data_IF_782433271846
#
_entry.id   IF_782433271846
#
_cell.length_a   1.000
_cell.length_b   1.000
_cell.length_c   1.000
_cell.angle_alpha   90.00
_cell.angle_beta   90.00
_cell.angle_gamma   90.00
#
_symmetry.space_group_name_H-M   'P 1'
#
loop_
_entity.id
_entity.type
_entity.pdbx_description
1 polymer ?
#
# COMPACT_ATOMS: atom_id res chain seq x y z
N UNK A 1 28.96 2.43 10.54
CA UNK A 1 29.03 1.90 9.76
C UNK A 1 27.53 2.65 8.67
N UNK A 2 27.27 3.16 7.85
CA UNK A 2 25.87 2.62 7.43
C UNK A 2 25.27 1.32 6.90
N UNK A 3 24.18 0.70 7.06
CA UNK A 3 23.97 -0.15 6.59
C UNK A 3 24.13 -0.10 4.94
N UNK A 4 24.38 -1.33 5.00
CA UNK A 4 24.19 -1.25 2.93
C UNK A 4 23.30 -2.22 2.83
N UNK A 5 22.70 -1.57 1.61
CA UNK A 5 21.52 -1.94 1.02
C UNK A 5 21.70 -2.80 0.04
N UNK A 6 20.62 -3.88 0.44
CA UNK A 6 20.28 -5.40 -0.09
C UNK A 6 20.28 -5.51 -1.69
N UNK A 7 20.12 -4.71 -2.18
CA UNK A 7 19.80 -4.63 -3.88
C UNK A 7 20.73 -3.05 -4.33
N UNK A 8 21.79 -3.82 -5.16
CA UNK A 8 22.35 -2.35 -5.83
C UNK A 8 21.38 -1.78 -6.49
N UNK A 9 21.80 -0.34 -6.85
CA UNK A 9 21.11 0.57 -7.68
C UNK A 9 20.68 -0.14 -9.38
N UNK A 10 22.21 0.04 -9.84
CA UNK A 10 22.18 -0.63 -11.24
C UNK A 10 21.24 -2.18 -11.49
N UNK A 11 21.36 -3.25 -10.42
CA UNK A 11 20.22 -4.17 -10.34
C UNK A 11 18.93 -3.94 -10.28
N UNK A 12 18.28 -2.99 -9.60
CA UNK A 12 16.91 -2.74 -9.29
C UNK A 12 16.55 -1.76 -10.30
N UNK A 13 17.46 -0.83 -11.29
CA UNK A 13 16.98 0.02 -12.52
C UNK A 13 17.16 -1.37 -13.70
N UNK A 14 17.60 -2.45 -14.11
CA UNK A 14 17.53 -3.16 -14.75
C UNK A 14 16.50 -4.10 -15.01
N UNK A 15 15.29 -4.48 -13.47
CA UNK A 15 14.62 -5.08 -13.71
C UNK A 15 13.48 -3.94 -13.61
N UNK A 16 13.67 -2.71 -12.99
CA UNK A 16 12.29 -2.14 -13.29
C UNK A 16 12.26 -1.53 -14.52
N UNK A 17 13.16 -1.54 -15.49
CA UNK A 17 12.71 -1.42 -16.90
C UNK A 17 12.14 -2.26 -17.88
N UNK A 18 12.22 -3.69 -17.26
CA UNK A 18 11.32 -4.81 -17.72
C UNK A 18 9.48 -4.24 -17.83
N UNK A 19 9.34 -3.78 -16.31
CA UNK A 19 8.20 -3.65 -16.06
C UNK A 19 7.66 -2.14 -16.22
N UNK A 20 8.38 -1.13 -16.71
CA UNK A 20 8.32 0.16 -17.16
C UNK A 20 7.17 0.67 -17.64
N UNK A 21 6.01 -0.18 -18.45
CA UNK A 21 4.70 -0.19 -18.43
C UNK A 21 3.84 -0.01 -17.33
N UNK A 22 4.10 -0.05 -16.48
CA UNK A 22 3.32 0.03 -15.49
C UNK A 22 3.55 1.18 -14.49
N UNK A 23 4.72 2.01 -14.94
CA UNK A 23 5.01 3.44 -14.00
C UNK A 23 5.32 4.01 -15.11
N UNK A 24 5.20 3.92 -15.61
CA UNK A 24 4.96 5.42 -16.45
C UNK A 24 4.11 6.69 -16.40
N UNK A 25 2.71 6.64 -15.84
CA UNK A 25 1.89 8.17 -15.45
C UNK A 25 2.15 7.47 -13.45
N UNK A 26 2.46 8.51 -12.99
CA UNK A 26 2.06 8.46 -11.39
C UNK A 26 1.50 8.39 -10.72
N UNK A 27 -0.04 8.71 -11.27
CA UNK A 27 -1.67 8.21 -10.88
C UNK A 27 -1.78 6.61 -11.34
N UNK A 28 -1.15 6.38 -12.25
CA UNK A 28 -1.79 4.64 -12.40
C UNK A 28 -0.65 3.64 -11.89
N UNK A 29 0.33 3.98 -10.93
CA UNK A 29 0.66 3.26 -10.52
C UNK A 29 0.38 1.75 -10.09
N UNK A 30 0.73 0.31 -10.15
CA UNK A 30 -0.52 -0.86 -9.35
C UNK A 30 -0.73 -0.48 -7.66
N UNK A 31 -1.91 -0.94 -7.56
CA UNK A 31 -2.13 -0.95 -6.19
C UNK A 31 -1.29 -1.78 -4.74
N UNK A 32 -1.32 -1.18 -4.00
CA UNK A 32 -0.45 -1.97 -3.14
C UNK A 32 -0.44 -3.68 -2.86
N UNK A 33 -1.74 -4.00 -3.22
CA UNK A 33 -1.63 -5.27 -3.26
C UNK A 33 -1.39 -6.48 -4.75
N UNK A 34 -1.40 -5.54 -5.91
CA UNK A 34 -0.61 -6.12 -7.39
C UNK A 34 -0.02 -7.20 -7.48
N UNK A 35 -0.54 -8.28 -7.93
CA UNK A 35 0.85 -8.52 -8.53
C UNK A 35 2.07 -8.44 -8.84
N UNK A 36 1.92 -7.45 -9.52
CA UNK A 36 3.19 -6.80 -10.40
C UNK A 36 4.64 -6.83 -8.94
N UNK A 37 3.99 -6.32 -7.84
CA UNK A 37 4.88 -6.31 -6.73
C UNK A 37 5.65 -7.65 -6.16
N UNK A 38 4.98 -8.94 -6.43
CA UNK A 38 5.64 -9.92 -5.98
C UNK A 38 6.31 -10.50 -6.95
N UNK A 39 6.00 -9.85 -8.43
CA UNK A 39 6.83 -10.48 -9.13
C UNK A 39 8.33 -9.73 -9.81
N UNK A 40 8.08 -8.80 -9.49
CA UNK A 40 9.51 -7.93 -8.91
C UNK A 40 10.47 -8.14 -8.10
N UNK A 41 9.53 -8.35 -7.12
CA UNK A 41 10.01 -9.20 -5.40
C UNK A 41 11.15 -10.80 -5.87
N UNK A 42 10.62 -11.19 -7.15
CA UNK A 42 10.65 -12.68 -7.67
C UNK A 42 11.90 -12.02 -8.24
N UNK A 43 11.89 -11.37 -9.43
CA UNK A 43 13.24 -11.16 -10.15
C UNK A 43 14.30 -10.60 -9.96
N UNK A 44 14.10 -9.62 -8.64
CA UNK A 44 15.18 -9.70 -7.41
C UNK A 44 15.43 -10.26 -7.13
N UNK A 45 15.24 -11.87 -6.70
CA UNK A 45 15.93 -12.97 -5.90
C UNK A 45 14.87 -12.80 -4.96
N UNK A 46 14.40 -12.06 -4.26
CA UNK A 46 13.56 -12.52 -3.27
C UNK A 46 14.51 -11.04 -2.13
N UNK A 47 15.68 -10.49 -2.82
CA UNK A 47 16.33 -9.51 -1.55
C UNK A 47 15.36 -8.03 -1.51
N UNK A 48 14.76 -8.21 -2.07
CA UNK A 48 13.24 -6.75 -1.21
C UNK A 48 11.96 -7.74 -1.53
N UNK A 49 11.04 -7.48 -0.64
CA UNK A 49 9.73 -7.70 0.08
C UNK A 49 8.85 -7.42 -1.04
N UNK A 50 7.66 -8.08 -1.47
CA UNK A 50 7.19 -6.81 -2.31
C UNK A 50 6.34 -5.31 -1.86
N UNK A 51 6.37 -5.58 -0.07
CA UNK A 51 6.19 -4.25 0.34
C UNK A 51 7.59 -3.60 0.18
N UNK A 52 8.51 -3.89 0.20
CA UNK A 52 9.67 -2.92 -0.10
C UNK A 52 9.89 -2.68 -1.40
N UNK A 53 9.67 -3.31 -2.22
CA UNK A 53 9.80 -2.92 -4.04
C UNK A 53 8.10 -2.15 -4.14
N UNK A 54 7.29 -1.99 -3.32
CA UNK A 54 6.30 -0.74 -3.54
C UNK A 54 6.75 0.23 -2.89
N UNK A 55 7.55 0.95 -2.05
CA UNK A 55 7.93 1.56 -1.50
C UNK A 55 8.93 2.17 -1.72
N UNK A 56 10.40 1.19 -2.06
CA UNK A 56 11.07 2.28 -2.98
C UNK A 56 11.10 2.55 -4.69
N UNK A 57 9.88 2.15 -5.24
CA UNK A 57 9.18 2.34 -6.58
C UNK A 57 8.55 4.02 -6.39
N UNK A 58 7.67 3.59 -5.48
CA UNK A 58 6.48 4.40 -5.25
C UNK A 58 7.12 6.20 -4.53
N UNK A 59 8.00 5.77 -3.87
CA UNK A 59 8.52 7.21 -3.67
C UNK A 59 10.15 7.09 -4.24
N UNK A 60 10.47 6.77 -5.27
CA UNK A 60 11.22 7.14 -6.08
C UNK A 60 13.13 7.07 -5.86
N UNK A 61 13.24 6.05 -4.70
CA UNK A 61 13.88 5.98 -3.80
C UNK A 61 15.65 5.95 -4.19
N UNK A 62 16.44 6.44 -4.14
CA UNK A 62 17.87 6.63 -4.93
C UNK A 62 17.66 7.09 -6.49
N UNK A 63 16.57 7.40 -6.47
CA UNK A 63 16.27 7.62 -7.80
C UNK A 63 16.59 6.98 -9.13
N UNK A 64 16.12 5.50 -8.81
CA UNK A 64 15.91 4.35 -9.29
C UNK A 64 14.69 3.84 -10.69
N UNK A 65 13.63 4.74 -10.59
CA UNK A 65 12.55 5.02 -11.56
C UNK A 65 12.72 6.18 -12.76
N UNK A 66 13.94 7.23 -11.64
CA UNK A 66 14.05 8.61 -12.79
C UNK A 66 15.42 7.96 -13.77
N UNK A 67 16.07 7.03 -12.95
CA UNK A 67 17.07 6.61 -13.75
C UNK A 67 17.21 5.20 -14.66
N UNK A 68 15.40 4.84 -14.87
CA UNK A 68 15.30 3.26 -15.53
C UNK A 68 14.56 4.20 -16.61
N UNK A 69 13.90 5.38 -16.73
CA UNK A 69 12.92 6.35 -17.36
C UNK A 69 14.04 6.72 -18.42
N UNK A 70 15.14 7.50 -17.93
CA UNK A 70 16.14 8.43 -18.11
C UNK A 70 16.82 7.28 -19.74
N UNK A 71 17.08 6.38 -18.70
CA UNK A 71 18.09 5.14 -19.88
C UNK A 71 16.79 4.77 -20.90
N UNK A 72 15.30 5.18 -20.54
CA UNK A 72 14.53 4.13 -22.35
C UNK A 72 14.24 5.82 -22.86
N UNK A 73 14.98 6.91 -22.46
CA UNK A 73 14.18 8.22 -23.22
C UNK A 73 13.12 8.87 -22.84
N UNK A 74 12.15 8.14 -21.40
CA UNK A 74 11.25 8.85 -21.05
C UNK A 74 11.37 9.67 -19.97
N UNK A 75 10.69 10.66 -20.27
CA UNK A 75 10.07 11.91 -19.30
C UNK A 75 9.23 11.51 -18.27
N UNK A 76 10.01 11.55 -16.89
CA UNK A 76 9.28 10.96 -15.49
C UNK A 76 9.09 12.07 -15.23
N UNK A 77 7.48 12.34 -14.66
CA UNK A 77 7.64 13.89 -13.91
C UNK A 77 7.99 13.55 -12.40
N UNK A 78 9.26 14.81 -12.65
CA UNK A 78 9.84 15.19 -11.07
C UNK A 78 9.13 15.24 -9.85
N UNK A 79 9.31 14.53 -8.45
CA UNK A 79 7.69 14.67 -7.42
C UNK A 79 8.90 15.53 -6.67
N UNK A 80 7.30 16.37 -6.10
CA UNK A 80 7.88 17.50 -4.98
C UNK A 80 8.05 16.23 -3.87
N UNK A 81 9.27 16.39 -3.03
CA UNK A 81 9.53 15.74 -2.01
C UNK A 81 9.04 15.54 -0.51
N UNK A 82 7.96 15.25 -0.49
CA UNK A 82 7.49 15.22 1.00
C UNK A 82 8.06 14.15 1.68
N UNK A 83 9.04 14.62 2.49
CA UNK A 83 10.12 14.21 3.17
C UNK A 83 8.81 13.46 4.92
N UNK A 84 8.32 12.19 4.75
CA UNK A 84 7.88 12.16 5.83
C UNK A 84 9.17 11.85 6.83
N UNK A 85 9.52 12.01 7.92
CA UNK A 85 10.34 11.78 8.91
C UNK A 85 9.75 10.97 9.78
N UNK A 86 9.39 9.91 9.41
CA UNK A 86 9.24 8.63 10.65
C UNK A 86 10.12 8.33 11.28
N UNK A 87 10.84 8.75 12.73
CA UNK A 87 11.71 8.65 13.51
C UNK A 87 11.27 7.02 13.84
N UNK A 88 11.76 5.86 13.64
CA UNK A 88 11.91 4.48 13.85
C UNK A 88 12.75 4.70 15.29
N UNK A 89 12.05 4.20 16.55
CA UNK A 89 13.05 3.90 17.50
C UNK A 89 12.41 2.35 17.32
N UNK A 90 13.51 1.50 16.94
CA UNK A 90 13.61 0.66 17.15
C UNK A 90 13.69 -0.34 18.73
N UNK A 91 13.38 -0.56 19.53
CA UNK A 91 13.53 -1.70 20.92
C UNK A 91 13.30 -3.13 19.84
N UNK A 92 14.33 -3.71 19.75
CA UNK A 92 14.82 -5.26 19.58
C UNK A 92 13.56 -6.06 20.71
N UNK A 93 12.62 -6.69 20.12
CA UNK A 93 11.88 -7.81 21.07
C UNK A 93 12.35 -9.16 20.30
N UNK A 94 13.04 -9.61 21.51
CA UNK A 94 13.64 -10.69 21.73
C UNK A 94 12.59 -12.05 21.77
N UNK A 95 12.29 -12.82 21.11
CA UNK A 95 11.24 -13.75 21.18
C UNK A 95 11.56 -14.93 21.93
N UNK A 96 11.03 -14.50 23.34
CA UNK A 96 10.60 -15.26 24.55
C UNK A 96 9.15 -16.21 24.55
N UNK A 97 9.52 -17.33 23.79
CA UNK A 97 7.77 -18.00 24.28
C UNK A 97 7.69 -18.02 25.69
N UNK A 98 7.13 -17.40 25.74
CA UNK A 98 6.04 -17.41 27.29
C UNK A 98 4.63 -17.40 26.95
N UNK A 99 3.88 -18.23 28.29
CA UNK A 99 2.17 -18.28 28.06
C UNK A 99 1.74 -17.07 28.43
N UNK A 100 1.51 -16.13 27.25
CA UNK A 100 0.97 -14.87 27.93
C UNK A 100 -0.40 -14.88 27.82
N UNK A 101 -1.01 -14.91 29.24
CA UNK A 101 -2.63 -14.61 29.41
C UNK A 101 -2.83 -13.17 28.70
N UNK A 102 -4.13 -12.97 27.54
CA UNK A 102 -3.93 -11.45 27.48
C UNK A 102 -4.69 -10.97 28.54
N UNK A 103 -4.17 -9.94 28.70
CA UNK A 103 -4.82 -9.35 30.05
C UNK A 103 -5.53 -7.89 29.18
N UNK A 104 -6.72 -8.05 28.60
CA UNK A 104 -7.33 -6.87 27.73
C UNK A 104 -7.63 -5.75 28.56
N UNK A 105 -6.87 -4.50 27.98
CA UNK A 105 -6.47 -3.35 29.11
C UNK A 105 -7.47 -2.85 28.58
N UNK A 106 -8.66 -2.67 30.35
CA UNK A 106 -9.57 -1.88 30.30
C UNK A 106 -9.98 -0.56 29.26
N UNK A 107 -8.47 0.50 28.88
CA UNK A 107 -8.92 1.33 28.06
C UNK A 107 -9.60 1.17 26.85
N UNK A 108 -9.51 0.28 26.48
CA UNK A 108 -10.19 -0.18 25.20
C UNK A 108 -11.48 -0.72 24.95
N UNK A 109 -11.92 -0.79 26.28
CA UNK A 109 -13.80 -1.28 25.93
C UNK A 109 -14.70 -0.15 25.92
N UNK A 110 -15.25 -0.94 24.85
CA UNK A 110 -16.18 0.61 24.23
C UNK A 110 -16.12 0.67 23.27
N UNK A 111 -15.17 0.62 22.22
CA UNK A 111 -14.35 1.04 20.43
C UNK A 111 -15.20 0.26 19.55
N UNK A 112 -15.44 -0.48 19.74
CA UNK A 112 -15.95 -1.63 19.21
C UNK A 112 -17.07 -1.14 17.99
N UNK A 113 -17.87 -0.09 17.90
CA UNK A 113 -18.96 0.59 16.95
C UNK A 113 -18.53 2.09 17.47
N UNK A 114 -19.01 2.40 15.75
CA UNK A 114 -18.87 3.59 15.29
C UNK A 114 -20.17 3.72 14.43
N UNK A 115 -21.58 4.63 14.68
CA UNK A 115 -22.36 4.87 13.99
C UNK A 115 -21.71 6.13 12.92
N UNK A 116 -21.86 5.72 11.74
CA UNK A 116 -21.91 7.01 10.49
C UNK A 116 -23.11 6.89 10.35
N UNK A 117 -23.49 8.54 10.69
CA UNK A 117 -25.53 8.89 10.08
C UNK A 117 -24.53 9.83 8.91
N UNK A 118 -25.71 8.96 7.61
CA UNK A 118 -25.42 10.11 6.52
C UNK A 118 -26.83 10.40 5.88
N UNK A 119 -26.81 11.63 5.05
CA UNK A 119 -28.46 11.41 4.20
C UNK A 119 -28.81 10.83 3.09
N UNK A 120 -29.27 10.72 2.91
CA UNK A 120 -30.08 10.08 1.75
C UNK A 120 -29.74 10.69 0.27
N UNK A 121 -29.10 12.44 0.55
CA UNK A 121 -28.53 12.83 -0.60
C UNK A 121 -26.74 12.33 -0.49
N UNK A 122 -26.06 12.12 0.42
CA UNK A 122 -25.00 11.70 0.67
C UNK A 122 -24.58 10.50 0.20
N UNK A 123 -25.94 9.48 0.76
CA UNK A 123 -25.72 8.20 -0.20
C UNK A 123 -25.77 7.75 -1.33
N UNK A 124 -27.03 8.75 -2.14
CA UNK A 124 -26.95 8.95 -3.76
C UNK A 124 -25.72 9.28 -4.45
N UNK A 125 -24.70 10.12 -3.39
CA UNK A 125 -23.51 10.75 -4.26
C UNK A 125 -22.54 9.69 -4.22
N UNK A 126 -22.44 8.68 -3.52
CA UNK A 126 -21.33 7.60 -3.28
C UNK A 126 -21.89 6.57 -4.22
N UNK A 127 -23.01 6.66 -4.87
CA UNK A 127 -23.42 5.29 -5.75
C UNK A 127 -22.61 6.19 -7.26
N UNK A 128 -23.33 7.54 -7.47
CA UNK A 128 -23.35 7.58 -8.68
C UNK A 128 -22.05 7.60 -8.84
N UNK A 129 -20.67 7.75 -8.85
CA UNK A 129 -19.41 7.68 -8.89
C UNK A 129 -18.65 6.06 -9.56
N UNK A 130 -19.77 4.99 -9.24
CA UNK A 130 -19.82 3.83 -9.23
C UNK A 130 -20.52 3.46 -10.50
N UNK A 131 -20.13 3.68 -11.49
CA UNK A 131 -21.22 3.20 -13.03
C UNK A 131 -20.45 1.69 -12.58
N UNK A 132 -20.58 0.80 -12.14
CA UNK A 132 -20.72 -0.31 -12.39
C UNK A 132 -21.74 -1.77 -11.55
N UNK A 133 -23.03 -2.00 -11.75
CA UNK A 133 -23.36 -3.64 -11.43
C UNK A 133 -23.14 -4.30 -10.08
N UNK A 134 -24.71 -4.68 -9.78
CA UNK A 134 -24.86 -5.73 -8.64
C UNK A 134 -24.69 -4.70 -7.22
N UNK A 135 -25.75 -5.22 -6.51
CA UNK A 135 -26.47 -6.08 -5.66
C UNK A 135 -28.10 -5.77 -5.37
N UNK A 136 -28.73 -6.48 -6.04
CA UNK A 136 -29.90 -6.74 -5.89
C UNK A 136 -30.01 -7.91 -4.10
N UNK A 137 -31.11 -7.67 -3.51
CA UNK A 137 -30.95 -8.34 -2.54
C UNK A 137 -30.88 -7.86 -0.66
N UNK A 138 -31.73 -7.34 -0.15
CA UNK A 138 -32.96 -8.37 1.02
C UNK A 138 -33.88 -6.88 1.34
N UNK A 139 -34.70 -7.42 0.65
CA UNK A 139 -36.18 -6.99 1.22
C UNK A 139 -37.09 -8.01 2.20
N UNK A 140 -36.61 -8.04 3.59
CA UNK A 140 -37.79 -9.20 4.67
C UNK A 140 -37.15 -8.84 5.82
N UNK A 141 -37.98 -8.85 7.11
CA UNK A 141 -38.85 -8.98 7.08
C UNK A 141 -39.61 -7.30 8.12
N UNK A 142 -40.61 -6.89 8.04
CA UNK A 142 -40.81 -6.00 8.90
C UNK A 142 -42.09 -7.06 9.92
N UNK A 143 -41.63 -6.94 10.94
CA UNK A 143 -42.25 -7.74 12.00
C UNK A 143 -42.58 -6.27 12.64
N UNK A 144 -43.80 -6.30 12.21
CA UNK A 144 -45.40 -5.03 13.14
C UNK A 144 -45.77 -5.98 14.47
N UNK A 145 -45.66 -5.60 15.39
CA UNK A 145 -46.22 -6.39 16.72
C UNK A 145 -47.21 -5.04 17.25
N UNK A 146 -48.45 -5.06 16.96
CA UNK A 146 -49.49 -4.56 17.63
C UNK A 146 -49.60 -3.83 18.88
#
# INVERSE_FOLDING_TARGET
>A
MPPKARVPVADAVAILKKYIVHFKERDKFPIYSSIIWKEISRDLANKWTPHNVYVNVKNNRRKMLSIACEELGIVFPEEEQNFSMHKSTLEDSETQSADESFELDEKWAGLDEFKIYITANEWTSTLADHSIGWIELCTESIGVRD
#
